data_IF_851722152504
#
_entry.id   IF_851722152504
#
_cell.length_a   1.000
_cell.length_b   1.000
_cell.length_c   1.000
_cell.angle_alpha   90.00
_cell.angle_beta   90.00
_cell.angle_gamma   90.00
#
_symmetry.space_group_name_H-M   'P 1'
#
loop_
_entity.id
_entity.type
_entity.pdbx_description
1 polymer ?
#
# COMPACT_ATOMS: atom_id res chain seq x y z
N UNK A 1 -0.40 11.74 -12.41
CA UNK A 1 0.27 12.36 -13.41
C UNK A 1 -0.96 11.91 -14.88
N UNK A 2 -1.09 10.65 -15.40
CA UNK A 2 -2.03 10.27 -16.33
C UNK A 2 -3.57 10.77 -15.98
N UNK A 3 -3.77 10.11 -14.46
CA UNK A 3 -5.20 10.06 -13.79
C UNK A 3 -5.87 11.30 -14.21
N UNK A 4 -4.61 12.34 -13.45
CA UNK A 4 -4.99 13.81 -13.15
C UNK A 4 -5.34 14.38 -14.35
N UNK A 5 -3.83 14.17 -15.37
CA UNK A 5 -4.56 14.54 -16.55
C UNK A 5 -5.95 14.53 -17.40
N UNK A 6 -6.52 13.06 -16.94
CA UNK A 6 -7.90 12.42 -17.76
C UNK A 6 -8.73 13.32 -16.75
N UNK A 7 -8.89 13.13 -15.49
CA UNK A 7 -9.51 13.52 -14.43
C UNK A 7 -9.87 15.09 -15.01
N UNK A 8 -8.73 16.23 -14.85
CA UNK A 8 -8.46 17.73 -15.49
C UNK A 8 -9.47 17.81 -16.42
N UNK A 9 -9.10 17.00 -17.88
CA UNK A 9 -9.51 17.23 -19.06
C UNK A 9 -10.88 16.92 -19.18
N UNK A 10 -11.91 16.00 -18.15
CA UNK A 10 -13.20 15.50 -18.06
C UNK A 10 -13.76 16.41 -17.27
N UNK A 11 -13.58 17.00 -16.72
CA UNK A 11 -13.82 17.81 -15.17
C UNK A 11 -14.26 16.82 -13.90
N UNK A 12 -14.16 15.32 -14.07
CA UNK A 12 -13.92 14.65 -13.22
C UNK A 12 -13.59 14.77 -11.36
N UNK A 13 -14.11 14.17 -10.61
CA UNK A 13 -13.25 13.73 -9.32
C UNK A 13 -12.21 12.51 -9.71
N UNK A 14 -11.21 12.83 -8.70
CA UNK A 14 -9.92 12.18 -8.76
C UNK A 14 -10.29 11.38 -7.24
N UNK A 15 -10.44 10.44 -7.23
CA UNK A 15 -10.49 9.23 -6.15
C UNK A 15 -8.88 8.53 -5.45
N UNK A 16 -8.13 9.35 -4.44
CA UNK A 16 -6.76 7.92 -4.22
C UNK A 16 -7.12 7.02 -3.78
N UNK A 17 -6.34 5.83 -4.01
CA UNK A 17 -6.52 4.37 -3.41
C UNK A 17 -5.50 3.89 -2.91
N UNK A 18 -5.28 3.59 -1.70
CA UNK A 18 -3.85 2.55 -1.08
C UNK A 18 -4.07 1.82 -1.53
N UNK A 19 -2.43 1.29 -2.04
CA UNK A 19 -2.58 -0.29 -2.54
C UNK A 19 -2.81 -1.13 -1.03
N UNK A 20 -2.35 -1.13 0.13
CA UNK A 20 -2.39 -1.73 1.03
C UNK A 20 -4.39 -1.99 1.53
N UNK A 21 -5.46 -0.70 1.09
CA UNK A 21 -6.37 -0.88 1.16
C UNK A 21 -7.10 -2.08 0.22
N UNK A 22 -6.62 -1.65 -1.02
CA UNK A 22 -7.40 -2.84 -2.27
C UNK A 22 -7.08 -3.66 -2.05
N UNK A 23 -6.00 -4.22 -1.76
CA UNK A 23 -5.23 -5.77 -1.47
C UNK A 23 -5.74 -6.09 -0.48
N UNK A 24 -6.44 -5.54 1.15
CA UNK A 24 -6.85 -6.26 1.96
C UNK A 24 -8.39 -6.26 1.68
N UNK A 25 -9.10 -5.34 0.93
CA UNK A 25 -10.62 -5.54 0.62
C UNK A 25 -10.72 -6.49 -0.17
N UNK A 26 -10.16 -7.01 -0.95
CA UNK A 26 -10.04 -8.02 -2.01
C UNK A 26 -9.36 -9.55 -1.23
N UNK A 27 -8.92 -9.94 0.09
CA UNK A 27 -8.66 -10.60 0.78
C UNK A 27 -9.82 -11.11 1.61
N UNK A 28 -11.02 -9.76 1.94
CA UNK A 28 -12.05 -9.89 2.97
C UNK A 28 -12.52 -11.17 3.54
N UNK A 29 -12.12 -12.15 4.28
CA UNK A 29 -12.74 -13.62 4.00
C UNK A 29 -13.86 -13.48 5.56
N UNK A 30 -13.96 -12.47 6.13
CA UNK A 30 -14.55 -12.26 7.11
C UNK A 30 -14.51 -12.98 8.45
N UNK A 31 -13.35 -13.53 8.64
CA UNK A 31 -12.92 -14.49 9.91
C UNK A 31 -11.62 -13.76 10.22
N UNK A 32 -10.83 -13.85 9.96
CA UNK A 32 -9.50 -13.37 10.07
C UNK A 32 -8.92 -11.38 9.71
N UNK A 33 -8.69 -11.72 10.90
CA UNK A 33 -7.84 -9.55 10.87
C UNK A 33 -6.77 -9.75 9.41
N UNK A 34 -6.99 -8.81 8.70
CA UNK A 34 -5.99 -9.23 7.27
C UNK A 34 -5.07 -8.15 7.87
N UNK A 35 -3.84 -8.30 7.40
CA UNK A 35 -2.48 -7.81 7.28
C UNK A 35 -2.27 -7.56 5.66
N UNK A 36 -1.89 -6.31 4.99
CA UNK A 36 -2.05 -6.03 3.58
C UNK A 36 -0.51 -5.98 3.90
N UNK A 37 0.69 -6.37 2.82
CA UNK A 37 2.01 -5.96 3.17
C UNK A 37 2.31 -5.62 1.24
N UNK A 38 2.68 -4.89 0.92
CA UNK A 38 3.56 -4.50 -0.10
C UNK A 38 4.45 -4.20 -0.24
N UNK A 39 5.51 -4.72 -1.01
CA UNK A 39 6.70 -4.54 -0.96
C UNK A 39 7.18 -2.79 -1.02
N UNK A 40 8.50 -2.23 -0.57
CA UNK A 40 8.90 -0.92 -0.52
C UNK A 40 10.50 -1.15 -0.82
N UNK A 41 10.90 -2.44 -1.43
CA UNK A 41 12.06 -3.04 -1.37
C UNK A 41 13.10 -2.82 -0.42
N UNK A 42 14.63 -2.96 -0.74
CA UNK A 42 15.58 -2.88 0.32
C UNK A 42 15.06 -3.85 1.88
N UNK A 43 14.81 -4.63 1.66
CA UNK A 43 14.33 -5.16 3.15
C UNK A 43 12.87 -4.26 3.95
N UNK A 44 12.38 -3.64 3.34
CA UNK A 44 11.19 -2.96 3.86
C UNK A 44 10.09 -3.22 3.63
N UNK A 45 8.61 -3.16 3.97
CA UNK A 45 7.62 -3.51 3.79
C UNK A 45 6.65 -2.91 4.44
N UNK A 46 5.88 -2.06 3.49
CA UNK A 46 4.53 -0.97 3.65
C UNK A 46 3.49 -2.35 4.99
N UNK A 47 2.80 -2.14 5.56
CA UNK A 47 1.95 -2.73 6.12
C UNK A 47 1.01 -2.14 6.86
N UNK A 48 -0.29 -2.84 6.48
CA UNK A 48 -1.67 -2.39 7.98
C UNK A 48 -2.51 -3.11 8.06
N UNK A 49 -2.98 -3.00 9.10
CA UNK A 49 -3.85 -3.92 10.07
C UNK A 49 -5.50 -3.50 9.56
N UNK A 50 -6.39 -4.51 9.22
CA UNK A 50 -7.41 -4.29 8.40
C UNK A 50 -8.53 -5.77 9.25
N UNK A 51 -9.56 -5.10 9.69
CA UNK A 51 -10.74 -5.98 10.74
C UNK A 51 -11.45 -6.08 9.55
N UNK A 52 -12.07 -7.81 9.07
CA UNK A 52 -13.51 -7.61 8.01
C UNK A 52 -14.93 -7.06 8.81
N UNK A 53 -15.40 -6.45 7.91
CA UNK A 53 -16.66 -5.87 7.95
C UNK A 53 -17.55 -6.48 6.72
N UNK A 54 -19.12 -6.58 7.46
CA UNK A 54 -19.98 -6.75 6.31
C UNK A 54 -19.75 -5.49 5.00
N UNK A 55 -19.65 -6.24 3.53
CA UNK A 55 -19.14 -6.02 2.59
C UNK A 55 -17.78 -5.58 2.27
N UNK A 56 -16.67 -5.49 3.37
CA UNK A 56 -15.26 -5.41 2.84
C UNK A 56 -14.54 -5.63 4.18
N UNK A 57 -13.44 -4.68 4.68
CA UNK A 57 -12.87 -3.81 5.41
C UNK A 57 -12.33 -2.85 5.81
N UNK A 58 -12.20 -2.86 7.13
CA UNK A 58 -12.17 -1.15 7.82
C UNK A 58 -10.46 -1.60 8.77
N UNK A 59 -9.60 -0.35 7.69
CA UNK A 59 -8.28 0.25 8.49
C UNK A 59 -8.47 0.16 9.91
N UNK A 60 -7.36 -1.04 10.34
CA UNK A 60 -7.19 -0.61 12.07
C UNK A 60 -6.17 -0.45 12.64
N UNK A 61 -5.77 0.13 12.45
CA UNK A 61 -3.88 0.89 12.58
C UNK A 61 -3.87 1.96 11.49
N UNK A 62 -2.63 2.35 11.36
CA UNK A 62 -1.96 3.39 10.24
C UNK A 62 -1.02 2.48 9.45
N UNK A 63 -0.69 2.78 8.23
CA UNK A 63 0.36 2.12 7.90
C UNK A 63 1.83 2.53 7.93
N UNK A 64 2.55 1.62 8.02
CA UNK A 64 3.69 1.61 8.84
C UNK A 64 4.54 0.73 7.28
N UNK A 65 5.74 1.53 7.56
CA UNK A 65 7.35 1.17 6.84
C UNK A 65 7.86 0.45 8.01
N UNK A 66 7.74 -0.99 7.25
CA UNK A 66 8.67 -2.02 8.60
C UNK A 66 9.59 -2.99 7.94
N UNK A 67 11.05 -3.22 8.81
CA UNK A 67 11.78 -4.10 8.60
C UNK A 67 10.47 -5.76 8.64
N UNK A 68 11.05 -6.58 8.08
CA UNK A 68 10.76 -8.14 8.01
C UNK A 68 10.72 -8.42 9.95
N UNK A 69 11.85 -7.77 10.86
CA UNK A 69 11.82 -8.63 11.81
C UNK A 69 10.64 -7.67 12.98
N UNK A 70 10.38 -6.38 12.30
CA UNK A 70 9.62 -5.50 13.53
C UNK A 70 8.12 -5.89 12.79
N UNK A 71 7.76 -6.49 11.68
CA UNK A 71 6.72 -6.98 11.28
C UNK A 71 6.06 -8.02 11.81
N UNK A 72 7.33 -9.19 12.42
CA UNK A 72 7.01 -10.36 12.61
C UNK A 72 6.79 -9.89 13.85
N UNK A 73 7.26 -8.85 15.11
CA UNK A 73 6.83 -8.75 16.52
C UNK A 73 5.43 -7.94 16.70
N UNK A 74 4.88 -7.24 15.43
CA UNK A 74 3.75 -6.88 15.44
C UNK A 74 2.65 -7.99 15.28
N UNK A 75 2.99 -9.13 14.17
CA UNK A 75 2.48 -10.13 14.24
C UNK A 75 2.22 -11.00 15.63
N UNK A 76 3.52 -11.45 15.86
CA UNK A 76 3.69 -11.88 17.39
C UNK A 76 2.75 -11.25 18.97
N UNK A 77 3.08 -9.84 18.96
CA UNK A 77 2.15 -9.58 20.11
C UNK A 77 0.28 -8.89 19.29
N UNK A 78 -0.14 -9.36 18.25
CA UNK A 78 -1.18 -9.48 18.18
C UNK A 78 -2.19 -10.88 18.35
N UNK A 79 -2.66 -11.19 19.47
CA UNK A 79 -3.42 -12.46 19.45
C UNK A 79 -4.10 -13.02 18.63
N UNK A 80 -4.91 -12.52 17.74
CA UNK A 80 -6.08 -12.76 16.70
C UNK A 80 -5.68 -13.62 15.77
N UNK A 81 -6.70 -14.48 14.94
CA UNK A 81 -6.04 -14.91 13.77
C UNK A 81 -6.15 -14.24 13.04
N UNK A 82 -5.16 -14.19 12.36
CA UNK A 82 -4.53 -13.33 11.09
C UNK A 82 -4.46 -13.91 9.36
N UNK A 83 -4.75 -13.31 8.62
CA UNK A 83 -4.69 -13.51 7.27
C UNK A 83 -3.27 -12.41 6.55
N UNK A 84 -2.51 -13.03 6.51
CA UNK A 84 -1.29 -12.00 5.70
C UNK A 84 -1.65 -11.86 4.38
N UNK A 85 -1.22 -11.05 3.32
CA UNK A 85 -1.62 -10.99 1.95
C UNK A 85 -1.12 -9.55 1.68
N UNK A 86 -1.11 -9.41 0.04
CA UNK A 86 -0.33 -8.92 -0.77
C UNK A 86 1.45 -9.51 -0.87
N UNK A 87 2.29 -8.82 -1.26
CA UNK A 87 3.72 -8.90 -1.43
C UNK A 87 4.53 -9.62 -0.19
N UNK A 88 3.72 -10.51 0.75
CA UNK A 88 4.43 -11.61 1.78
C UNK A 88 5.46 -12.27 1.30
N UNK A 89 5.36 -12.81 0.12
CA UNK A 89 6.22 -13.83 -0.63
C UNK A 89 7.78 -12.97 -0.49
N UNK A 90 7.87 -11.78 -0.35
CA UNK A 90 9.42 -10.94 -0.33
C UNK A 90 9.93 -11.10 1.07
N UNK A 91 8.90 -11.18 2.17
CA UNK A 91 9.52 -11.35 3.46
C UNK A 91 11.19 -13.00 3.25
N UNK A 92 11.72 -13.03 4.25
CA UNK A 92 12.32 -13.65 4.73
C UNK A 92 12.05 -15.19 4.96
N UNK A 93 12.61 -16.34 4.01
CA UNK A 93 11.96 -17.74 4.41
C UNK A 93 11.76 -18.06 5.65
N UNK A 94 10.65 -18.45 5.86
CA UNK A 94 10.69 -19.17 7.38
C UNK A 94 10.11 -18.37 8.65
N UNK A 95 10.22 -16.77 8.05
CA UNK A 95 9.94 -15.29 9.05
C UNK A 95 8.62 -15.87 9.47
N UNK A 96 7.19 -16.12 8.77
CA UNK A 96 6.13 -15.94 9.01
C UNK A 96 6.16 -17.53 10.02
N UNK A 97 6.83 -18.43 9.99
CA UNK A 97 6.41 -19.75 10.72
C UNK A 97 6.37 -19.75 12.35
N UNK A 98 5.76 -20.84 12.85
CA UNK A 98 5.87 -20.57 14.33
C UNK A 98 4.70 -19.26 14.77
N UNK A 99 4.20 -18.07 13.96
CA UNK A 99 3.86 -17.39 14.36
C UNK A 99 1.92 -17.97 14.70
N UNK A 100 1.54 -17.77 15.61
CA UNK A 100 0.34 -18.23 16.47
C UNK A 100 -0.79 -17.70 15.68
N UNK A 101 -1.55 -18.58 15.07
CA UNK A 101 -2.67 -17.65 14.07
C UNK A 101 -2.63 -17.06 13.03
N UNK A 102 -1.18 -16.83 12.58
CA UNK A 102 -0.88 -16.77 11.44
C UNK A 102 -1.15 -17.38 9.85
N UNK A 103 -2.28 -16.83 8.83
CA UNK A 103 -2.28 -17.97 7.65
C UNK A 103 -1.59 -16.73 6.43
N UNK A 104 -0.96 -17.13 5.58
CA UNK A 104 -1.03 -16.49 4.18
C UNK A 104 -1.97 -16.82 3.25
N UNK A 105 -2.51 -15.83 2.51
CA UNK A 105 -3.23 -16.00 1.27
C UNK A 105 -2.87 -14.95 0.35
N UNK A 106 -3.51 -14.59 -0.88
CA UNK A 106 -4.08 -13.55 -1.99
C UNK A 106 -5.09 -12.67 -1.37
N UNK A 107 -5.18 -11.70 -2.39
CA UNK A 107 -4.44 -11.30 -3.83
C UNK A 107 -2.77 -10.70 -3.26
N UNK A 108 -2.28 -11.35 -4.55
CA UNK A 108 -0.56 -10.57 -4.19
C UNK A 108 -0.57 -8.55 -4.68
N UNK A 109 -1.07 -8.98 -5.53
CA UNK A 109 -1.84 -7.36 -6.30
C UNK A 109 -3.21 -6.97 -6.12
N UNK A 110 -2.97 -5.79 -5.93
CA UNK A 110 -4.66 -5.05 -5.80
C UNK A 110 -5.29 -5.54 -7.73
N UNK A 111 -6.50 -5.82 -7.29
CA UNK A 111 -7.53 -6.07 -8.39
C UNK A 111 -8.41 -4.58 -8.66
N UNK A 112 -8.57 -4.57 -10.10
CA UNK A 112 -9.40 -3.65 -10.29
C UNK A 112 -10.80 -3.20 -9.78
N UNK A 113 -11.46 -4.17 -9.31
CA UNK A 113 -12.82 -4.41 -8.73
C UNK A 113 -12.55 -4.18 -6.98
N UNK A 114 -11.52 -4.28 -6.51
CA UNK A 114 -11.67 -4.18 -5.21
C UNK A 114 -10.69 -2.39 -5.18
N UNK A 115 -9.93 -2.02 -6.13
CA UNK A 115 -9.45 -0.48 -6.18
C UNK A 115 -10.94 -0.20 -6.50
N UNK A 116 -11.88 -0.12 -7.40
CA UNK A 116 -13.08 0.68 -7.45
C UNK A 116 -14.33 0.79 -6.21
N UNK A 117 -14.41 -0.62 -5.75
CA UNK A 117 -15.05 -0.43 -4.31
C UNK A 117 -14.22 0.32 -3.48
N UNK A 118 -13.00 0.20 -3.16
CA UNK A 118 -12.80 1.32 -1.94
C UNK A 118 -12.57 2.93 -2.61
N UNK A 119 -12.11 3.04 -3.87
CA UNK A 119 -12.96 4.66 -4.21
C UNK A 119 -14.42 4.59 -4.00
N UNK A 120 -15.45 4.13 -4.13
CA UNK A 120 -16.83 4.37 -4.31
C UNK A 120 -16.89 4.50 -2.88
N UNK A 121 -16.60 3.55 -1.63
CA UNK A 121 -16.45 4.26 -0.44
C UNK A 121 -16.01 5.51 -0.19
N UNK A 122 -15.27 5.89 -0.45
CA UNK A 122 -14.20 7.12 -0.25
C UNK A 122 -15.29 8.26 -0.84
N UNK A 123 -15.53 8.14 -1.53
CA UNK A 123 -16.11 9.32 -2.87
C UNK A 123 -17.91 9.76 -2.46
N UNK A 124 -18.46 8.54 -1.37
CA UNK A 124 -19.74 8.46 -0.45
C UNK A 124 -19.66 8.80 0.98
N UNK A 125 -18.27 9.03 0.86
CA UNK A 125 -18.01 9.66 2.52
C UNK A 125 -17.41 11.35 2.19
N UNK A 126 -17.57 11.72 1.01
CA UNK A 126 -16.74 13.21 0.36
C UNK A 126 -14.61 12.87 0.86
N UNK A 127 -14.45 11.81 0.75
CA UNK A 127 -13.17 11.31 1.28
C UNK A 127 -12.01 11.29 0.22
N UNK A 128 -12.21 12.42 -0.79
CA UNK A 128 -11.19 12.47 -2.01
C UNK A 128 -10.87 14.20 -1.81
N UNK A 129 -9.33 14.32 -1.89
CA UNK A 129 -8.98 16.04 -2.92
C UNK A 129 -9.24 16.69 -3.96
N UNK A 130 -9.25 17.55 -3.95
CA UNK A 130 -9.04 18.32 -5.24
C UNK A 130 -8.02 17.37 -6.57
N UNK A 131 -8.56 17.17 -7.32
CA UNK A 131 -7.57 16.29 -8.69
C UNK A 131 -6.01 16.97 -8.49
N UNK A 132 -5.91 18.24 -8.63
CA UNK A 132 -4.52 18.46 -8.54
C UNK A 132 -3.83 18.22 -7.04
N UNK A 133 -4.46 18.36 -5.71
CA UNK A 133 -3.87 17.51 -4.68
C UNK A 133 -3.54 16.81 -4.30
N UNK A 134 -4.06 15.81 -5.31
CA UNK A 134 -3.64 14.03 -5.15
C UNK A 134 -2.05 13.95 -5.32
N UNK A 135 -1.35 13.80 -4.32
CA UNK A 135 -0.11 13.16 -4.16
C UNK A 135 -0.15 11.74 -4.21
N UNK A 136 0.75 10.84 -4.31
CA UNK A 136 1.29 9.53 -4.27
C UNK A 136 1.70 9.29 -2.99
N UNK A 137 1.14 8.71 -2.00
CA UNK A 137 1.74 8.03 -0.23
C UNK A 137 2.90 7.28 -0.51
N UNK A 138 3.91 8.37 -0.58
CA UNK A 138 5.44 7.90 -0.62
C UNK A 138 5.58 7.89 0.81
N UNK A 139 6.20 6.47 1.37
CA UNK A 139 6.22 6.26 2.70
C UNK A 139 7.63 6.26 3.07
N UNK A 140 8.92 6.51 1.98
CA UNK A 140 10.44 6.15 2.11
C UNK A 140 10.68 7.71 0.92
N UNK A 141 11.98 7.95 1.63
CA UNK A 141 12.48 8.95 0.74
C UNK A 141 13.06 8.62 -0.19
N UNK A 142 12.78 8.98 -1.56
CA UNK A 142 13.35 8.66 -2.55
C UNK A 142 14.93 8.65 -2.93
N UNK A 143 15.14 7.44 -3.13
CA UNK A 143 16.92 6.83 -2.95
C UNK A 143 17.77 7.79 -4.19
N UNK A 144 16.96 8.78 -4.96
CA UNK A 144 17.77 9.97 -5.91
C UNK A 144 17.43 10.89 -5.33
N UNK A 145 19.24 11.78 -4.95
CA UNK A 145 19.15 12.52 -4.68
C UNK A 145 19.56 12.91 -6.04
N UNK A 146 19.16 13.81 -7.18
CA UNK A 146 19.36 14.44 -8.12
C UNK A 146 20.57 15.41 -8.08
N UNK A 147 22.19 14.53 -7.75
CA UNK A 147 23.30 15.78 -8.14
C UNK A 147 23.44 16.18 -8.86
N UNK A 148 22.57 17.79 -9.10
CA UNK A 148 22.71 18.88 -10.02
C UNK A 148 24.51 19.38 -9.90
N UNK A 149 25.35 18.81 -9.23
CA UNK A 149 26.84 19.05 -9.92
C UNK A 149 27.16 18.34 -10.91
N UNK A 150 26.79 17.49 -11.48
CA UNK A 150 27.03 16.63 -12.72
C UNK A 150 26.90 16.90 -13.99
N UNK A 151 25.78 17.96 -13.82
CA UNK A 151 25.35 18.46 -15.00
C UNK A 151 25.89 20.20 -15.77
N UNK A 152 27.01 20.34 -15.18
CA UNK A 152 27.38 21.68 -15.26
C UNK A 152 29.14 21.01 -15.88
N UNK A 153 29.71 19.90 -16.27
CA UNK A 153 30.90 19.47 -16.95
C UNK A 153 30.34 19.02 -17.91
N UNK A 154 31.01 19.33 -19.41
CA UNK A 154 30.31 19.08 -20.73
C UNK A 154 28.85 19.46 -20.91
N UNK A 155 29.25 20.55 -21.52
CA UNK A 155 28.57 21.18 -22.43
C UNK A 155 29.28 20.94 -24.07
N UNK A 156 29.06 20.58 -25.62
CA UNK A 156 29.28 20.12 -26.28
C UNK A 156 30.63 20.71 -27.42
N UNK A 157 30.28 22.19 -26.84
CA UNK A 157 30.65 23.30 -27.64
C UNK A 157 32.13 23.90 -27.37
N UNK A 158 33.21 23.98 -28.22
CA UNK A 158 34.52 24.50 -28.08
C UNK A 158 34.16 25.85 -28.24
N UNK A 159 34.71 26.86 -27.32
CA UNK A 159 34.93 28.45 -27.20
C UNK A 159 35.64 28.93 -28.56
#
# INVERSE_FOLDING_TARGET
ATAQALAGAVGVPLVPVCSLDAVAFAAATGHRRVWSVVDLRRGEVAVAPYRPVPGGVMRDGLAELVTADAFRGLLESDPSQKLVVGDWGVLPEGMLLGIHGVRTGGPRHPAADAVMEVARGLAERGAFPHPDEVRPFYMREPDVRINWTNFRQEGPWPS
#
